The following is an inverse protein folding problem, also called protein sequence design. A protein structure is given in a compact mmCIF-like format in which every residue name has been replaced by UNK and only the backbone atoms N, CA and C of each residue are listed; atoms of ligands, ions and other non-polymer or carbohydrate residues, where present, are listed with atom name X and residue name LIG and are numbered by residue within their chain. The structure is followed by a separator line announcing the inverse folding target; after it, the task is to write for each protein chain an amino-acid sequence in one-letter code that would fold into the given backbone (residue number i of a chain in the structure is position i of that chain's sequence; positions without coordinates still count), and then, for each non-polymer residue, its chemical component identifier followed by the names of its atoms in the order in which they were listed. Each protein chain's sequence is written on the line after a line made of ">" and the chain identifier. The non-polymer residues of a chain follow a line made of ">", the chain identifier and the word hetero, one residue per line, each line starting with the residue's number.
data_IF_688032055157
#
_entry.id   IF_688032055157
#
_cell.length_a   1.000
_cell.length_b   1.000
_cell.length_c   1.000
_cell.angle_alpha   90.00
_cell.angle_beta   90.00
_cell.angle_gamma   90.00
#
_symmetry.space_group_name_H-M   'P 1'
#
loop_
_entity.id
_entity.type
_entity.pdbx_description
1 polymer ?
#
# COMPACT_ATOMS: atom_id res chain seq x y z
N UNK A 1 -7.39 7.25 7.33
CA UNK A 1 -7.71 6.71 8.52
C UNK A 1 -8.99 6.00 8.28
N UNK A 2 -10.10 7.46 8.51
CA UNK A 2 -11.32 6.99 8.56
C UNK A 2 -12.05 5.46 7.68
N UNK A 3 -11.53 6.00 5.91
CA UNK A 3 -11.88 5.16 5.01
C UNK A 3 -11.33 3.50 5.50
N UNK A 4 -9.69 3.74 5.88
CA UNK A 4 -9.53 2.26 6.22
C UNK A 4 -10.24 1.40 7.20
N UNK A 5 -10.84 2.57 8.33
CA UNK A 5 -11.41 1.64 9.26
C UNK A 5 -12.95 1.33 9.00
N UNK A 6 -13.52 2.46 8.42
CA UNK A 6 -15.06 1.98 7.63
C UNK A 6 -15.74 1.38 6.54
N UNK A 7 -14.44 1.01 5.73
CA UNK A 7 -14.41 0.56 4.27
C UNK A 7 -13.66 -0.32 4.14
N UNK A 8 -12.69 -0.09 4.15
CA UNK A 8 -10.98 -1.23 4.45
C UNK A 8 -11.17 -2.06 5.21
N UNK A 9 -11.36 -2.15 6.48
CA UNK A 9 -11.20 -3.21 7.53
C UNK A 9 -12.38 -4.28 7.22
N UNK A 10 -13.38 -3.99 7.21
CA UNK A 10 -14.46 -4.59 6.48
C UNK A 10 -14.80 -5.11 5.08
N UNK A 11 -14.18 -4.80 4.38
CA UNK A 11 -14.41 -4.88 3.05
C UNK A 11 -12.80 -6.07 2.56
N UNK A 12 -11.86 -6.19 3.57
CA UNK A 12 -10.58 -6.93 3.41
C UNK A 12 -10.40 -8.33 4.13
N UNK A 13 -11.44 -8.28 4.65
CA UNK A 13 -11.16 -9.28 5.57
C UNK A 13 -10.34 -10.61 5.06
N UNK A 14 -11.06 -11.40 4.04
CA UNK A 14 -10.13 -12.44 3.36
C UNK A 14 -9.29 -12.17 1.95
N UNK A 15 -8.62 -10.99 2.05
CA UNK A 15 -7.42 -10.26 0.97
C UNK A 15 -6.69 -10.15 1.70
N UNK A 16 -5.52 -11.40 1.86
CA UNK A 16 -4.29 -10.63 2.70
C UNK A 16 -3.68 -9.25 2.13
N UNK A 17 -3.45 -9.31 0.77
CA UNK A 17 -2.51 -7.97 0.54
C UNK A 17 -3.46 -6.40 0.89
N UNK A 18 -4.59 -6.74 0.63
CA UNK A 18 -5.61 -5.32 1.20
C UNK A 18 -4.93 -5.06 2.17
N UNK A 19 -5.16 -6.30 3.69
CA UNK A 19 -5.05 -6.25 5.05
C UNK A 19 -3.75 -5.85 4.91
N UNK A 20 -2.06 -6.35 4.70
CA UNK A 20 -1.40 -5.52 4.70
C UNK A 20 -0.66 -4.27 4.25
N UNK A 21 -1.30 -3.91 3.04
CA UNK A 21 -1.47 -2.49 2.76
C UNK A 21 -2.04 -1.51 3.49
N UNK A 22 -3.47 -1.87 4.08
CA UNK A 22 -3.89 -1.07 5.07
C UNK A 22 -3.32 -0.82 6.29
N UNK A 23 -2.70 -2.16 7.23
CA UNK A 23 -1.96 -1.73 8.30
C UNK A 23 -0.55 -1.11 7.90
N UNK A 24 0.06 -1.21 6.85
CA UNK A 24 1.03 -0.08 6.85
C UNK A 24 0.81 0.90 6.48
N UNK A 25 -0.40 1.35 6.04
CA UNK A 25 -0.81 2.96 5.68
C UNK A 25 -1.34 3.78 7.57
N UNK A 26 -1.76 2.47 8.13
CA UNK A 26 -2.43 2.67 9.09
C UNK A 26 -1.04 3.45 9.78
N UNK A 27 0.00 2.79 9.65
CA UNK A 27 1.32 2.91 11.03
C UNK A 27 1.90 3.87 10.05
N UNK A 28 2.07 4.18 9.46
CA UNK A 28 2.64 5.26 8.47
C UNK A 28 1.78 6.71 8.56
N UNK A 29 0.86 6.95 8.93
CA UNK A 29 -0.49 8.09 9.35
C UNK A 29 -0.23 8.13 10.45
N UNK A 30 0.45 7.01 11.81
CA UNK A 30 0.72 7.85 13.15
C UNK A 30 1.48 7.47 13.73
N UNK A 31 2.80 6.85 13.21
CA UNK A 31 3.64 6.60 13.53
C UNK A 31 4.64 7.66 13.00
N UNK A 32 5.78 8.73 13.48
CA UNK A 32 6.16 9.52 12.62
C UNK A 32 7.75 8.73 12.01
N UNK A 33 8.25 9.01 11.26
CA UNK A 33 9.40 8.38 10.52
C UNK A 33 10.77 8.34 11.33
N UNK A 34 11.26 7.06 11.87
CA UNK A 34 12.43 6.66 12.36
C UNK A 34 11.70 7.30 13.96
N UNK A 35 10.17 6.55 14.51
CA UNK A 35 10.40 6.26 15.49
C UNK A 35 9.83 4.79 15.60
N UNK A 36 9.95 4.82 17.05
CA UNK A 36 9.53 3.41 17.99
C UNK A 36 10.51 2.58 17.43
N UNK A 37 10.95 0.80 18.07
CA UNK A 37 11.50 -0.16 18.33
C UNK A 37 12.49 -0.51 16.70
N UNK A 38 12.17 -0.16 16.01
CA UNK A 38 12.45 0.19 14.22
C UNK A 38 11.83 0.65 13.45
N UNK A 39 12.42 0.84 12.35
CA UNK A 39 11.85 1.88 11.36
C UNK A 39 10.96 0.86 10.78
N UNK A 40 9.43 1.38 10.32
CA UNK A 40 9.07 0.72 9.42
C UNK A 40 9.19 1.10 8.12
N UNK A 41 9.33 -0.09 7.44
CA UNK A 41 10.00 0.03 6.26
C UNK A 41 9.23 -0.16 4.92
N UNK A 42 8.06 -0.68 5.30
CA UNK A 42 7.26 -0.83 4.42
C UNK A 42 7.16 -2.45 4.00
N UNK A 43 7.72 -2.71 4.12
CA UNK A 43 8.09 -4.69 4.43
C UNK A 43 8.05 -5.37 5.81
N UNK A 44 7.70 -4.48 6.70
CA UNK A 44 7.52 -5.14 7.64
C UNK A 44 5.72 -5.71 7.72
N UNK A 45 4.94 -4.62 7.26
CA UNK A 45 3.62 -5.73 7.49
C UNK A 45 3.47 -6.77 6.00
N UNK A 46 4.19 -6.29 4.74
CA UNK A 46 4.11 -6.94 3.66
C UNK A 46 4.64 -8.08 3.53
N UNK A 47 5.17 -8.52 4.39
CA UNK A 47 6.54 -9.71 4.66
C UNK A 47 5.78 -10.39 5.98
N UNK A 48 5.66 -9.88 7.09
CA UNK A 48 4.95 -10.45 8.57
C UNK A 48 3.38 -10.49 9.00
N UNK A 49 3.03 -11.49 8.13
CA UNK A 49 1.42 -11.81 8.09
C UNK A 49 1.48 -12.87 8.59
N UNK A 50 0.70 -13.36 9.38
CA UNK A 50 -0.61 -12.37 10.09
C UNK A 50 -0.88 -11.86 11.27
N UNK A 51 0.26 -12.15 12.18
CA UNK A 51 -0.41 -11.58 13.81
C UNK A 51 -0.21 -10.06 13.93
N UNK A 52 0.95 -9.26 12.79
CA UNK A 52 1.08 -8.21 12.83
C UNK A 52 0.24 -7.34 12.56
N UNK A 53 -0.48 -7.67 11.44
CA UNK A 53 -1.17 -7.30 10.73
C UNK A 53 -2.80 -7.36 11.25
N UNK A 54 -3.38 -8.60 11.88
CA UNK A 54 -3.93 -8.56 12.83
C UNK A 54 -4.05 -7.10 13.67
N UNK A 55 -3.31 -7.64 14.01
CA UNK A 55 -3.08 -6.46 15.87
C UNK A 55 -3.12 -4.97 15.26
N UNK A 56 -3.04 -4.25 14.14
CA UNK A 56 -3.24 -3.42 13.78
C UNK A 56 -4.69 -3.21 12.92
N UNK A 57 -5.33 -4.27 12.59
CA UNK A 57 -6.45 -4.13 11.96
C UNK A 57 -7.51 -4.18 13.36
N UNK A 58 -6.98 -4.91 14.14
CA UNK A 58 -7.59 -4.77 15.60
C UNK A 58 -8.46 -3.45 16.17
N UNK A 59 -7.05 -2.78 15.97
CA UNK A 59 -7.10 -1.75 16.79
C UNK A 59 -7.54 -0.46 16.33
N UNK A 60 -7.40 -0.79 15.14
CA UNK A 60 -8.05 0.32 13.48
C UNK A 60 -9.58 0.44 14.00
N UNK A 61 -9.76 -0.82 13.70
CA UNK A 61 -11.26 -1.23 14.12
C UNK A 61 -12.04 -0.92 15.28
N UNK A 62 -11.14 -0.79 16.50
CA UNK A 62 -11.98 -0.60 17.66
C UNK A 62 -12.03 0.90 17.89
N UNK A 63 -11.30 1.96 17.12
CA UNK A 63 -11.28 3.47 17.34
C UNK A 63 -12.91 3.86 17.30
N UNK A 64 -13.11 4.63 17.92
CA UNK A 64 -14.52 5.23 18.02
C UNK A 64 -15.01 6.04 16.47
N UNK A 65 -16.03 5.95 16.66
CA UNK A 65 -16.79 7.02 15.15
C UNK A 65 -16.07 7.73 14.70
N UNK A 66 -15.84 8.68 13.31
CA UNK A 66 -15.61 9.29 12.87
C UNK A 66 -16.42 10.57 12.82
N UNK A 67 -17.64 10.39 13.02
CA UNK A 67 -18.60 11.54 13.54
C UNK A 67 -18.04 12.30 14.34
N UNK A 68 -17.55 12.20 15.39
CA UNK A 68 -16.72 13.04 16.37
C UNK A 68 -15.13 13.23 16.35
N UNK A 69 -14.57 13.57 15.21
CA UNK A 69 -13.32 13.30 14.43
C UNK A 69 -12.41 13.94 15.91
N UNK A 70 -12.29 15.20 16.43
CA UNK A 70 -11.46 14.82 17.76
C UNK A 70 -11.15 13.90 18.55
N UNK A 71 -12.47 13.73 19.09
CA UNK A 71 -12.22 12.26 19.86
C UNK A 71 -11.51 10.75 19.18
N UNK A 72 -11.96 10.94 17.57
CA UNK A 72 -11.19 9.74 16.60
C UNK A 72 -9.81 10.06 16.57
N UNK A 73 -9.21 11.18 16.35
CA UNK A 73 -7.74 11.42 15.85
C UNK A 73 -7.34 11.22 17.37
N UNK A 74 -7.62 11.46 18.38
CA UNK A 74 -7.00 11.22 19.84
C UNK A 74 -6.92 9.88 20.16
N UNK A 75 -7.92 9.40 19.87
CA UNK A 75 -8.12 7.71 20.12
C UNK A 75 -7.04 6.96 19.16
N UNK A 76 -6.88 7.43 17.62
CA UNK A 76 -6.47 6.69 16.50
C UNK A 76 -4.53 7.14 16.95
N UNK A 77 -4.00 8.20 17.50
CA UNK A 77 -2.94 9.05 18.12
C UNK A 77 -2.55 7.60 19.28
N UNK A 78 -3.82 7.45 20.24
CA UNK A 78 -2.88 6.46 21.81
C UNK A 78 -3.20 5.41 21.45
N UNK A 79 -3.73 4.85 20.85
CA UNK A 79 -3.65 3.23 20.48
C UNK A 79 -2.80 2.66 19.44
N UNK A 80 -3.38 3.10 18.14
CA UNK A 80 -2.87 2.49 16.86
C UNK A 80 -0.81 2.16 16.90
N UNK A 81 -0.15 3.49 17.37
CA UNK A 81 1.16 3.60 17.85
C UNK A 81 1.47 1.91 18.37
N UNK A 82 1.35 1.55 19.28
CA UNK A 82 1.47 0.27 20.21
C UNK A 82 1.40 -0.85 18.98
N UNK A 83 -0.10 -0.97 18.07
CA UNK A 83 0.04 -1.86 17.91
C UNK A 83 0.85 -2.25 16.37
N UNK A 84 1.68 -1.13 15.56
CA UNK A 84 2.22 -0.81 14.91
C UNK A 84 3.33 -1.96 15.39
N UNK A 85 3.94 -1.82 16.10
CA UNK A 85 5.32 -2.49 16.96
C UNK A 85 5.07 -3.69 17.05
N UNK A 86 4.03 -4.05 17.59
CA UNK A 86 3.35 -5.79 18.25
C UNK A 86 4.25 -6.73 17.20
N UNK A 87 4.46 -7.74 17.59
CA UNK A 87 5.09 -8.85 17.27
C UNK A 87 6.43 -8.66 17.29
N UNK A 88 7.05 -9.64 17.33
CA UNK A 88 9.08 -10.04 16.72
C UNK A 88 8.84 -9.89 15.49
N UNK A 89 10.25 -9.44 14.69
CA UNK A 89 10.15 -10.06 13.04
C UNK A 89 10.20 -11.20 13.40
N UNK A 90 9.91 -12.19 13.46
CA UNK A 90 10.30 -13.46 12.92
C UNK A 90 10.61 -13.80 11.39
N UNK A 91 11.52 -14.36 10.70
CA UNK A 91 12.18 -14.52 9.40
C UNK A 91 11.36 -15.22 8.90
N UNK A 92 9.83 -14.48 8.48
CA UNK A 92 9.00 -15.69 8.03
C UNK A 92 8.21 -14.69 6.80
N UNK A 93 8.70 -15.47 5.29
CA UNK A 93 7.81 -15.49 3.91
C UNK A 93 8.05 -14.08 3.20
N UNK A 94 8.76 -13.96 2.39
CA UNK A 94 8.42 -13.47 1.26
C UNK A 94 7.47 -13.14 0.35
N UNK A 95 7.31 -12.98 -0.84
CA UNK A 95 5.90 -12.90 -1.31
C UNK A 95 5.26 -13.52 -1.72
N UNK A 96 5.22 -15.32 -1.47
CA UNK A 96 4.48 -16.33 -0.98
C UNK A 96 3.90 -16.48 0.02
N UNK A 97 3.14 -15.15 0.44
CA UNK A 97 2.00 -15.35 1.66
C UNK A 97 0.50 -14.88 0.28
N UNK A 98 1.04 -14.34 -0.91
CA UNK A 98 0.23 -13.85 -1.63
C UNK A 98 -0.02 -14.95 -3.24
N UNK A 99 -1.32 -15.23 -3.43
CA UNK A 99 -1.08 -15.56 -4.76
C UNK A 99 -0.91 -14.65 -5.88
N UNK A 100 0.39 -15.21 -6.75
CA UNK A 100 0.29 -14.40 -8.12
C UNK A 100 -0.33 -13.69 -8.66
N UNK A 101 -1.68 -14.37 -9.20
CA UNK A 101 -2.99 -13.85 -9.38
C UNK A 101 -3.64 -12.84 -8.97
N UNK A 102 -3.74 -12.81 -7.72
CA UNK A 102 -4.10 -11.97 -6.71
C UNK A 102 -3.72 -10.83 -6.80
N UNK A 103 -2.12 -11.09 -6.71
CA UNK A 103 -1.31 -10.08 -6.72
C UNK A 103 -1.68 -8.73 -7.93
N UNK A 104 -1.81 -9.87 -8.68
CA UNK A 104 -1.88 -9.15 -10.21
C UNK A 104 -3.05 -8.34 -10.52
N UNK A 105 -4.07 -9.00 -10.05
CA UNK A 105 -5.78 -8.03 -9.78
C UNK A 105 -5.27 -6.75 -8.49
N UNK A 106 -4.76 -7.04 -8.08
CA UNK A 106 -4.56 -6.03 -6.87
C UNK A 106 -3.89 -4.62 -7.79
N UNK A 107 -2.94 -4.95 -8.46
CA UNK A 107 -1.77 -4.04 -8.75
C UNK A 107 -3.23 -3.39 -9.68
N UNK A 108 -3.67 -4.14 -10.71
CA UNK A 108 -4.72 -3.51 -12.09
C UNK A 108 -5.52 -2.92 -11.05
N UNK A 109 -5.89 -3.20 -9.67
CA UNK A 109 -6.81 -2.08 -9.14
C UNK A 109 -6.47 -0.87 -8.23
N UNK A 110 -4.79 -0.59 -7.41
CA UNK A 110 -3.96 0.43 -7.26
C UNK A 110 -3.89 0.99 -8.45
N UNK A 111 -3.62 0.54 -9.63
CA UNK A 111 -3.40 1.63 -10.86
C UNK A 111 -4.81 1.76 -11.46
N UNK A 112 -5.72 1.14 -11.28
CA UNK A 112 -7.13 1.92 -11.94
C UNK A 112 -7.82 3.49 -10.84
N UNK A 113 -7.53 2.80 -9.28
CA UNK A 113 -7.91 4.03 -8.36
C UNK A 113 -6.72 5.29 -8.66
N UNK A 114 -5.19 4.87 -9.23
CA UNK A 114 -4.45 6.39 -9.99
C UNK A 114 -5.23 6.64 -11.09
N UNK A 115 -5.07 6.14 -11.80
CA UNK A 115 -5.28 6.25 -13.61
C UNK A 115 -6.43 6.92 -14.21
N UNK A 116 -7.28 6.11 -13.92
CA UNK A 116 -8.71 5.90 -14.39
C UNK A 116 -9.89 6.78 -13.70
N UNK A 117 -9.88 8.14 -15.24
CA UNK A 117 -10.83 8.82 -14.70
C UNK A 117 -12.11 8.67 -14.30
N UNK A 118 -12.59 7.81 -14.59
CA UNK A 118 -13.47 7.60 -14.41
C UNK A 118 -13.93 6.46 -13.11
N UNK A 119 -12.71 6.36 -12.25
CA UNK A 119 -13.29 5.42 -11.09
C UNK A 119 -13.78 5.71 -10.35
N UNK A 120 -15.03 5.36 -9.16
CA UNK A 120 -16.10 5.45 -8.49
C UNK A 120 -15.14 5.88 -7.54
N UNK A 121 -14.00 5.48 -6.78
CA UNK A 121 -13.22 5.51 -5.60
C UNK A 121 -11.72 6.10 -5.88
N UNK A 122 -11.69 7.27 -6.69
CA UNK A 122 -10.61 7.40 -6.88
C UNK A 122 -9.59 7.87 -5.35
N UNK A 123 -7.88 7.56 -5.87
CA UNK A 123 -7.11 8.01 -4.72
C UNK A 123 -6.48 10.18 -5.29
N UNK A 124 -8.18 10.73 -4.97
CA UNK A 124 -8.00 12.14 -5.24
C UNK A 124 -7.33 12.94 -4.13
N UNK A 125 -6.95 12.46 -3.39
CA UNK A 125 -5.57 13.04 -1.96
C UNK A 125 -4.69 12.96 -2.06
N UNK A 126 -3.51 13.88 -2.23
CA UNK A 126 -2.31 13.72 -1.89
C UNK A 126 -1.65 12.69 -1.58
N UNK A 127 -2.09 12.32 0.11
CA UNK A 127 -1.74 11.38 0.83
C UNK A 127 -2.41 9.66 0.21
N UNK A 128 -3.67 9.98 -0.51
CA UNK A 128 -3.94 8.62 -0.66
C UNK A 128 -3.25 8.30 -2.06
N UNK A 129 -2.58 9.04 -2.84
CA UNK A 129 -1.96 9.24 -3.93
C UNK A 129 -0.40 8.51 -3.72
N UNK A 130 0.17 9.46 -2.53
CA UNK A 130 1.18 9.09 -1.74
C UNK A 130 1.38 7.02 -1.50
N UNK A 131 0.29 6.54 -0.46
CA UNK A 131 -0.40 5.58 -0.44
C UNK A 131 -0.13 4.63 -1.31
N UNK A 132 -1.11 4.88 -2.21
CA UNK A 132 -1.50 3.64 -3.62
C UNK A 132 -0.33 3.82 -4.05
N UNK A 133 0.58 4.53 -4.50
CA UNK A 133 1.66 4.86 -5.25
C UNK A 133 3.00 3.49 -4.49
N UNK A 134 3.29 3.95 -3.02
CA UNK A 134 4.22 3.34 -2.63
C UNK A 134 3.77 1.30 -2.19
N UNK A 135 2.32 1.98 -2.25
CA UNK A 135 1.88 -0.25 -2.39
C UNK A 135 2.10 -0.64 -3.77
N UNK A 136 2.17 -0.15 -4.61
CA UNK A 136 2.29 -0.71 -6.39
C UNK A 136 3.99 -0.48 -6.07
N UNK A 137 4.55 0.23 -5.71
CA UNK A 137 5.92 -0.12 -6.13
C UNK A 137 6.26 -0.76 -5.00
N UNK A 138 6.27 -1.06 -3.78
CA UNK A 138 6.57 -2.43 -2.86
C UNK A 138 6.34 -3.62 -3.61
N UNK A 139 5.01 -3.94 -3.65
CA UNK A 139 4.96 -4.84 -4.40
C UNK A 139 5.34 -5.63 -6.09
N UNK A 140 5.99 -4.32 -6.63
CA UNK A 140 6.74 -4.22 -8.05
C UNK A 140 8.22 -4.22 -7.62
N UNK A 141 8.71 -3.83 -7.00
CA UNK A 141 10.16 -3.87 -6.65
C UNK A 141 10.03 -5.47 -5.98
N UNK A 142 8.90 -5.86 -4.93
CA UNK A 142 9.39 -6.89 -4.51
C UNK A 142 9.30 -8.23 -5.63
N UNK A 143 8.32 -8.33 -6.27
CA UNK A 143 8.35 -9.54 -7.46
C UNK A 143 9.07 -9.28 -8.23
N UNK A 144 10.21 -8.24 -8.91
CA UNK A 144 11.28 -8.31 -9.51
C UNK A 144 12.59 -8.33 -8.65
N UNK A 145 12.80 -9.10 -7.20
CA UNK A 145 13.36 -9.55 -6.73
C UNK A 145 14.28 -8.45 -5.72
N UNK A 146 13.68 -6.87 -5.81
CA UNK A 146 14.33 -5.82 -5.79
C UNK A 146 13.70 -5.02 -4.38
N UNK A 147 14.71 -3.98 -3.66
CA UNK A 147 13.94 -3.48 -2.71
C UNK A 147 13.55 -2.12 -2.43
N UNK A 148 12.39 -1.93 -2.28
CA UNK A 148 12.34 -0.51 -2.23
C UNK A 148 12.80 0.49 -0.83
N UNK A 149 13.62 1.11 -1.20
CA UNK A 149 14.32 2.27 -0.63
C UNK A 149 13.08 2.58 0.65
N UNK A 150 13.74 3.00 2.07
CA UNK A 150 12.87 3.77 3.13
C UNK A 150 12.99 4.97 2.52
N UNK A 151 13.68 5.85 2.23
CA UNK A 151 13.88 7.01 1.30
C UNK A 151 13.10 6.98 -0.10
N UNK A 152 12.65 6.01 -0.75
CA UNK A 152 12.31 6.45 -1.89
C UNK A 152 10.77 5.63 -1.66
N UNK A 153 10.31 5.24 -0.73
CA UNK A 153 9.00 5.43 0.22
C UNK A 153 8.44 6.56 0.63
N UNK A 154 10.04 7.34 1.22
CA UNK A 154 9.65 8.50 2.09
C UNK A 154 9.53 9.50 0.83
N UNK A 155 9.49 9.87 -0.39
CA UNK A 155 10.04 10.56 -1.39
C UNK A 155 8.56 10.99 -2.08
N UNK A 156 7.31 9.83 -1.99
CA UNK A 156 6.57 10.16 -2.23
C UNK A 156 5.25 10.63 -1.49
N UNK A 157 5.52 10.90 -0.05
CA UNK A 157 4.93 11.67 0.57
C UNK A 157 5.32 13.08 1.36
N UNK A 158 6.71 13.50 0.54
CA UNK A 158 7.50 14.64 0.83
C UNK A 158 6.51 15.65 1.00
N UNK A 159 6.10 16.09 0.12
CA UNK A 159 5.10 17.13 -0.70
C UNK A 159 3.56 16.55 -1.67
N UNK A 160 2.41 17.65 -1.34
CA UNK A 160 1.29 17.68 -2.25
C UNK A 160 2.06 17.49 -3.33
N UNK A 161 3.12 18.17 -4.17
CA UNK A 161 4.01 18.75 -5.50
C UNK A 161 3.85 16.88 -5.39
N UNK A 162 5.35 16.10 -4.84
CA UNK A 162 5.53 15.16 -4.95
C UNK A 162 4.43 13.89 -4.98
N UNK A 163 3.79 13.68 -4.04
CA UNK A 163 2.38 13.01 -4.64
C UNK A 163 1.83 12.92 -5.70
N UNK A 164 1.34 13.92 -6.50
CA UNK A 164 0.75 14.09 -7.67
C UNK A 164 1.62 13.73 -8.38
N UNK A 165 3.22 14.30 -8.42
CA UNK A 165 4.15 14.01 -9.51
C UNK A 165 4.37 12.65 -10.11
N UNK A 166 4.63 11.79 -8.97
CA UNK A 166 4.56 10.16 -8.62
C UNK A 166 3.60 9.49 -9.16
N UNK A 167 2.20 10.20 -8.82
CA UNK A 167 1.19 9.40 -9.46
C UNK A 167 0.89 9.50 -11.03
N UNK A 168 0.96 11.04 -11.52
CA UNK A 168 1.36 11.02 -12.68
C UNK A 168 2.23 10.45 -13.41
N UNK A 169 4.00 10.04 -12.79
CA UNK A 169 4.79 9.29 -13.55
C UNK A 169 4.02 8.25 -13.44
N UNK A 170 3.69 7.11 -12.85
CA UNK A 170 3.05 5.89 -12.77
C UNK A 170 2.15 5.53 -13.70
N UNK A 171 1.35 7.11 -13.97
CA UNK A 171 0.30 6.69 -14.76
C UNK A 171 0.90 6.68 -16.70
N UNK A 172 2.17 7.62 -16.63
CA UNK A 172 2.29 7.93 -17.89
C UNK A 172 3.54 6.29 -18.13
N UNK A 173 4.21 6.12 -17.48
CA UNK A 173 4.76 4.45 -17.03
C UNK A 173 3.85 3.40 -17.80
N UNK A 174 2.72 3.56 -17.22
CA UNK A 174 1.91 2.22 -17.78
C UNK A 174 0.01 2.70 -17.91
N UNK A 175 0.32 3.86 -19.47
CA UNK A 175 -1.40 4.25 -19.43
C UNK A 175 -2.35 3.73 -19.54
N UNK A 176 -3.47 4.35 -18.77
CA UNK A 176 -4.85 3.75 -18.73
C UNK A 176 -5.57 4.13 -19.94
N UNK A 177 -6.49 3.29 -20.20
CA UNK A 177 -7.20 3.31 -21.04
C UNK A 177 -8.75 2.84 -20.97
N UNK A 178 -9.84 4.04 -21.01
CA UNK A 178 -10.79 3.93 -20.54
C UNK A 178 -11.75 2.58 -20.48
N UNK A 179 -11.26 2.18 -21.96
CA UNK A 179 -12.22 0.79 -22.93
C UNK A 179 -11.20 -0.56 -22.46
N UNK A 180 -9.70 -0.38 -22.29
CA UNK A 180 -8.96 -1.37 -21.76
C UNK A 180 -8.21 -1.82 -20.64
N UNK A 181 -8.34 -0.62 -19.75
CA UNK A 181 -7.59 -0.55 -18.73
C UNK A 181 -6.05 -0.66 -18.86
N UNK A 182 -5.20 -0.86 -17.84
CA UNK A 182 -3.41 -0.53 -18.48
C UNK A 182 -3.34 -0.91 -19.72
N UNK A 183 -2.24 -0.22 -20.49
CA UNK A 183 -1.87 -0.71 -21.63
C UNK A 183 -1.36 -2.07 -21.80
N UNK A 184 -0.64 -2.23 -20.73
CA UNK A 184 -0.19 -3.90 -20.22
C UNK A 184 -0.87 -4.28 -19.28
N UNK A 185 -1.97 -5.07 -20.00
CA UNK A 185 -2.99 -5.97 -19.04
C UNK A 185 -2.20 -6.22 -18.22
N UNK A 186 -2.48 -6.59 -16.54
CA UNK A 186 -2.16 -7.59 -15.92
C UNK A 186 -3.45 -8.57 -15.20
N UNK A 187 -4.64 -8.80 -15.68
CA UNK A 187 -5.32 -9.13 -15.45
C UNK A 187 -5.28 -10.95 -16.71
N UNK A 188 -4.95 -11.99 -15.53
CA UNK A 188 -4.29 -13.47 -15.75
C UNK A 188 -2.87 -13.66 -15.72
N UNK A 189 -2.57 -12.83 -15.13
CA UNK A 189 -0.56 -13.15 -14.50
C UNK A 189 -0.76 -13.79 -13.47
N UNK A 190 -0.20 -15.34 -13.61
CA UNK A 190 -0.13 -16.64 -12.77
C UNK A 190 1.13 -16.53 -11.89
N UNK A 191 2.54 -15.55 -11.92
CA UNK A 191 3.65 -15.80 -11.93
C UNK A 191 3.98 -14.68 -11.34
N UNK A 192 4.96 -14.60 -10.43
CA UNK A 192 5.84 -13.06 -10.10
C UNK A 192 6.72 -12.96 -11.26
N UNK A 193 7.57 -13.84 -11.92
CA UNK A 193 8.32 -13.04 -13.10
C UNK A 193 7.40 -12.66 -13.92
N UNK A 194 6.12 -12.83 -14.56
CA UNK A 194 5.58 -12.68 -15.55
C UNK A 194 4.78 -11.15 -14.94
N UNK A 195 4.54 -11.11 -13.57
CA UNK A 195 4.23 -9.37 -12.99
C UNK A 195 5.34 -8.69 -13.24
N UNK A 196 6.66 -8.89 -12.38
CA UNK A 196 7.34 -8.20 -12.87
C UNK A 196 8.53 -7.84 -14.26
N UNK A 197 7.87 -8.96 -15.00
CA UNK A 197 8.23 -8.33 -16.63
C UNK A 197 7.06 -7.66 -16.99
N UNK A 198 5.65 -7.32 -16.89
CA UNK A 198 4.73 -6.74 -16.99
C UNK A 198 4.89 -5.20 -16.44
N UNK A 199 5.33 -5.04 -15.38
CA UNK A 199 5.76 -3.89 -14.88
C UNK A 199 6.60 -2.99 -14.66
N UNK A 200 7.80 -3.84 -15.73
CA UNK A 200 8.92 -3.43 -15.49
C UNK A 200 9.25 -1.59 -15.78
N UNK A 201 7.64 -1.05 -16.91
CA UNK A 201 7.92 0.90 -17.09
C UNK A 201 7.31 0.97 -15.46
N UNK A 202 6.78 0.68 -14.25
CA UNK A 202 6.56 1.61 -13.23
C UNK A 202 7.94 1.31 -12.01
N UNK A 203 8.87 0.20 -12.62
CA UNK A 203 10.22 -0.42 -11.54
C UNK A 203 11.04 1.02 -11.72
N UNK A 204 10.91 1.83 -12.77
CA UNK A 204 11.41 2.99 -13.27
C UNK A 204 11.45 4.21 -11.55
N UNK A 205 9.63 4.47 -11.89
CA UNK A 205 9.53 5.65 -10.90
C UNK A 205 9.26 5.18 -9.72
N UNK A 206 8.80 3.53 -9.13
CA UNK A 206 9.33 3.52 -8.07
C UNK A 206 11.46 3.40 -7.32
N UNK A 207 12.07 3.47 -8.57
CA UNK A 207 12.96 3.68 -8.13
C UNK A 207 14.04 2.22 -7.73
N UNK A 208 13.42 1.66 -8.08
CA UNK A 208 13.81 -0.03 -8.29
C UNK A 208 14.18 -0.50 -9.71
N UNK A 209 15.48 -0.34 -9.84
CA UNK A 209 15.82 -0.66 -11.46
C UNK A 209 17.31 -1.43 -10.85
N UNK A 210 17.82 -2.77 -11.60
CA UNK A 210 18.92 -3.73 -11.59
C UNK A 210 20.17 -2.47 -12.42
#
# INVERSE_FOLDING_TARGET
>A
LEHFKDIGVPATLQDPIARAAIADGTCRLVVPPGSGPFPLDGYDFWHHNPERVNSVLKALAELPSSSQPSKFVRAAKKQLPNACFFGLRAETSKLELYEPSALAKTLSNWHRVLCDPNCDDPAEEPQQQALTTGFICMAVCDTAKMKLTSAAMGSFSQSVAAAQSTATSMCAAMPWTITRGPLTPLDGLKSYDAIAAATTPWRKVCGCTA
#
